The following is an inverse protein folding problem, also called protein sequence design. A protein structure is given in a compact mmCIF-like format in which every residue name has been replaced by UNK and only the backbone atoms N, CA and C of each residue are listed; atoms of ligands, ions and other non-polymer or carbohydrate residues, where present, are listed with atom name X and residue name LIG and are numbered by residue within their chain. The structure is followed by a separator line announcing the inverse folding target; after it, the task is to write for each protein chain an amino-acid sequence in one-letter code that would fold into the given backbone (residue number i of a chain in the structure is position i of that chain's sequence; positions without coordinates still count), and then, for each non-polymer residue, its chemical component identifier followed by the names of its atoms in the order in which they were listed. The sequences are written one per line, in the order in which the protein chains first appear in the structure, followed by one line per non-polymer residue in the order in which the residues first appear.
data_IF_737562412780
#
_entry.id   IF_737562412780
#
_cell.length_a   1.000
_cell.length_b   1.000
_cell.length_c   1.000
_cell.angle_alpha   90.00
_cell.angle_beta   90.00
_cell.angle_gamma   90.00
#
_symmetry.space_group_name_H-M   'P 1'
#
loop_
_entity.id
_entity.type
_entity.pdbx_description
1 polymer ?
#
# COMPACT_ATOMS: atom_id res chain seq x y z
N UNK A 1 3.47 23.33 -17.66
CA UNK A 1 2.09 24.12 -16.87
C UNK A 1 1.33 22.69 -17.51
N UNK A 2 1.27 21.96 -16.44
CA UNK A 2 0.61 20.56 -16.82
C UNK A 2 -1.06 21.24 -16.95
N UNK A 3 -1.95 21.05 -17.56
CA UNK A 3 -3.55 21.05 -17.88
C UNK A 3 -4.16 20.57 -16.71
N UNK A 4 -4.40 21.54 -16.12
CA UNK A 4 -5.64 20.80 -14.58
C UNK A 4 -6.76 19.89 -15.01
N UNK A 5 -6.52 18.83 -15.26
CA UNK A 5 -7.58 17.83 -15.58
C UNK A 5 -8.46 17.83 -14.31
N UNK A 6 -9.52 18.16 -14.88
CA UNK A 6 -10.54 18.32 -13.63
C UNK A 6 -10.99 16.91 -13.12
N UNK A 7 -10.40 16.21 -12.26
CA UNK A 7 -10.75 15.27 -12.04
C UNK A 7 -12.69 15.57 -11.15
N UNK A 8 -13.62 14.04 -11.27
CA UNK A 8 -14.75 14.42 -11.00
C UNK A 8 -14.87 14.10 -9.39
N UNK A 9 -15.59 14.46 -8.56
CA UNK A 9 -15.70 14.74 -7.22
C UNK A 9 -15.22 12.94 -6.68
N UNK A 10 -16.08 12.14 -7.16
CA UNK A 10 -15.81 10.65 -6.74
C UNK A 10 -14.06 9.78 -7.20
N UNK A 11 -13.65 10.79 -7.84
CA UNK A 11 -12.47 10.27 -8.44
C UNK A 11 -11.38 10.59 -7.35
N UNK A 12 -11.32 12.90 -6.93
CA UNK A 12 -11.44 13.11 -5.96
C UNK A 12 -10.83 12.61 -4.24
N UNK A 13 -12.41 11.78 -3.98
CA UNK A 13 -12.54 11.23 -3.13
C UNK A 13 -11.69 9.59 -2.82
N UNK A 14 -11.63 8.47 -4.04
CA UNK A 14 -10.39 7.66 -4.26
C UNK A 14 -9.18 8.26 -4.04
N UNK A 15 -8.94 8.97 -5.16
CA UNK A 15 -7.14 9.74 -4.66
C UNK A 15 -6.96 9.89 -3.00
N UNK A 16 -7.91 11.03 -2.08
CA UNK A 16 -7.54 11.28 -1.31
C UNK A 16 -7.80 10.06 -0.14
N UNK A 17 -8.58 9.18 -0.34
CA UNK A 17 -8.53 7.82 0.84
C UNK A 17 -7.53 6.93 0.81
N UNK A 18 -6.81 6.32 -0.59
CA UNK A 18 -5.69 6.16 -0.88
C UNK A 18 -4.31 7.08 -0.38
N UNK A 19 -4.59 8.29 -0.71
CA UNK A 19 -3.20 9.19 -0.05
C UNK A 19 -3.24 8.90 1.59
N UNK A 20 -4.71 8.78 1.96
CA UNK A 20 -4.38 8.83 3.72
C UNK A 20 -3.82 7.73 4.14
N UNK A 21 -4.87 6.43 3.60
CA UNK A 21 -4.16 5.12 3.75
C UNK A 21 -2.53 5.03 3.73
N UNK A 22 -1.80 5.43 2.20
CA UNK A 22 -0.61 5.24 2.61
C UNK A 22 0.21 6.42 3.79
N UNK A 23 -0.09 7.22 4.01
CA UNK A 23 0.49 8.40 5.25
C UNK A 23 0.11 7.41 6.29
N UNK A 24 -1.13 6.78 6.43
CA UNK A 24 -0.76 5.93 8.29
C UNK A 24 -0.47 5.09 8.19
N UNK A 25 -0.04 4.00 7.09
CA UNK A 25 1.08 3.12 6.75
C UNK A 25 2.42 3.62 7.05
N UNK A 26 2.55 4.74 6.10
CA UNK A 26 4.08 5.05 6.73
C UNK A 26 4.29 5.73 8.57
N UNK A 27 3.11 6.04 8.80
CA UNK A 27 3.39 6.94 10.28
C UNK A 27 3.49 5.16 11.28
N UNK A 28 2.92 4.07 10.51
CA UNK A 28 2.46 3.07 11.35
C UNK A 28 4.03 2.06 11.49
N UNK A 29 4.60 2.05 9.95
CA UNK A 29 5.56 1.70 9.95
C UNK A 29 7.04 2.30 10.72
N UNK A 30 7.23 3.86 10.66
CA UNK A 30 7.98 4.40 11.38
C UNK A 30 7.66 4.05 13.12
N UNK A 31 6.52 4.27 13.01
CA UNK A 31 6.86 4.23 14.53
C UNK A 31 7.09 2.49 15.14
N UNK A 32 6.42 1.59 14.62
CA UNK A 32 6.62 0.29 14.49
C UNK A 32 8.58 -0.30 14.30
N UNK A 33 8.97 0.84 13.66
CA UNK A 33 10.13 0.49 13.31
C UNK A 33 11.29 1.21 14.15
N UNK A 34 10.88 2.14 14.92
CA UNK A 34 11.38 2.80 16.49
C UNK A 34 10.95 1.37 18.03
N UNK A 35 9.99 1.20 17.41
CA UNK A 35 9.61 0.23 18.53
C UNK A 35 10.09 -1.39 18.80
N UNK A 36 10.90 -1.56 17.35
CA UNK A 36 11.21 -3.01 16.70
C UNK A 36 12.92 -2.85 16.86
N UNK A 37 13.28 -1.49 16.62
CA UNK A 37 14.71 -0.72 17.11
C UNK A 37 14.95 -1.12 18.42
N UNK A 38 14.30 -0.70 19.89
CA UNK A 38 14.31 -0.59 21.11
C UNK A 38 14.02 -1.67 21.58
N UNK A 39 13.13 -2.71 20.95
CA UNK A 39 13.15 -4.27 21.47
C UNK A 39 14.40 -5.11 21.24
N UNK A 40 15.17 -5.15 19.88
CA UNK A 40 16.66 -5.32 19.69
C UNK A 40 17.43 -4.96 20.65
N UNK A 41 18.01 -3.10 21.23
CA UNK A 41 18.43 -3.22 21.82
C UNK A 41 18.35 -3.24 23.19
N UNK A 42 17.16 -3.41 23.97
CA UNK A 42 16.77 -3.63 25.14
C UNK A 42 15.39 -4.76 24.94
N UNK A 43 15.21 -5.62 25.00
CA UNK A 43 14.54 -7.01 25.41
C UNK A 43 13.63 -6.76 26.29
N UNK A 44 13.98 -6.06 27.75
CA UNK A 44 13.24 -6.31 28.92
C UNK A 44 13.60 -5.86 29.78
N UNK A 45 12.76 -4.77 30.35
CA UNK A 45 12.62 -3.86 31.42
C UNK A 45 12.93 -1.94 30.85
N UNK A 46 12.51 -1.84 29.76
CA UNK A 46 11.97 -0.56 29.28
C UNK A 46 11.08 0.27 29.97
N UNK A 47 9.81 -0.01 30.54
CA UNK A 47 8.37 0.42 31.40
C UNK A 47 9.24 0.80 32.31
N UNK A 48 9.45 0.14 33.51
CA UNK A 48 10.60 -0.11 34.25
C UNK A 48 11.50 0.82 34.63
N UNK A 49 12.34 1.48 33.63
CA UNK A 49 13.76 2.12 33.37
C UNK A 49 12.59 3.46 32.85
N UNK A 50 12.09 3.21 32.01
CA UNK A 50 11.19 4.73 31.77
C UNK A 50 10.32 5.26 33.21
N UNK A 51 9.75 4.10 33.79
CA UNK A 51 8.95 4.84 35.24
C UNK A 51 10.26 4.93 36.47
N UNK A 52 11.31 4.73 36.43
CA UNK A 52 12.74 4.96 37.58
C UNK A 52 13.24 6.36 36.87
N UNK A 53 12.63 7.00 35.60
CA UNK A 53 13.82 8.20 35.36
C UNK A 53 12.86 9.44 35.92
N UNK A 54 13.68 10.72 36.33
CA UNK A 54 12.84 11.88 36.70
C UNK A 54 11.49 12.07 36.13
N UNK A 55 10.27 12.95 36.52
CA UNK A 55 9.27 13.02 35.96
C UNK A 55 9.46 13.91 35.23
N UNK A 56 10.92 15.18 35.01
CA UNK A 56 10.98 15.96 33.94
C UNK A 56 11.37 14.98 32.59
N UNK A 57 11.84 13.94 33.05
CA UNK A 57 12.37 13.09 31.51
C UNK A 57 11.74 12.69 30.84
N UNK A 58 10.34 11.80 31.65
CA UNK A 58 9.67 10.79 31.41
C UNK A 58 8.65 11.95 30.26
N UNK A 59 8.21 13.26 30.75
CA UNK A 59 7.46 14.77 29.83
C UNK A 59 8.80 14.87 28.92
N UNK A 60 9.22 15.06 28.89
CA UNK A 60 10.73 15.40 27.67
C UNK A 60 10.48 14.22 26.90
N UNK A 61 10.34 12.75 26.76
CA UNK A 61 10.42 11.41 26.22
C UNK A 61 9.32 12.00 25.46
N UNK A 62 8.00 11.36 26.40
CA UNK A 62 6.32 11.74 25.53
C UNK A 62 6.26 13.30 24.52
N UNK A 63 6.50 14.01 24.75
CA UNK A 63 6.36 15.43 24.46
C UNK A 63 8.01 15.39 23.31
N UNK A 64 8.67 14.73 23.35
CA UNK A 64 9.69 14.74 21.90
C UNK A 64 8.51 14.13 21.23
N UNK A 65 8.00 12.65 21.12
CA UNK A 65 7.55 11.80 20.78
C UNK A 65 6.33 12.62 19.70
N UNK A 66 5.57 13.15 20.62
CA UNK A 66 4.65 13.97 20.27
C UNK A 66 4.56 15.19 19.47
N UNK A 67 6.04 15.56 19.81
CA UNK A 67 6.16 16.80 18.77
C UNK A 67 6.81 16.22 16.98
N UNK A 68 7.31 15.20 17.69
CA UNK A 68 7.70 14.82 15.79
C UNK A 68 6.49 13.55 15.39
N UNK A 69 5.99 13.39 15.91
CA UNK A 69 4.30 13.14 15.39
C UNK A 69 3.92 14.00 14.89
N UNK A 70 3.85 15.28 15.48
CA UNK A 70 2.94 16.62 15.19
C UNK A 70 3.80 16.90 13.62
N UNK A 71 5.11 17.47 13.78
CA UNK A 71 5.85 17.30 12.77
C UNK A 71 5.77 16.55 11.17
N UNK A 72 5.31 15.21 11.46
CA UNK A 72 5.72 14.48 10.85
C UNK A 72 4.06 14.56 9.89
N UNK A 73 2.64 14.87 10.92
CA UNK A 73 1.53 15.12 10.22
C UNK A 73 1.59 16.09 9.43
N UNK A 74 2.71 17.80 9.97
CA UNK A 74 2.32 18.73 9.09
C UNK A 74 3.48 18.53 8.21
N UNK A 75 4.08 17.79 7.65
CA UNK A 75 4.68 17.22 6.60
C UNK A 75 4.16 17.00 5.21
N UNK A 76 2.81 15.59 6.12
CA UNK A 76 2.30 14.83 5.35
C UNK A 76 1.09 16.29 4.66
N UNK A 77 0.84 16.52 5.71
CA UNK A 77 -0.51 17.77 5.32
C UNK A 77 -0.19 19.00 4.46
N UNK A 78 1.59 18.68 4.03
CA UNK A 78 1.73 19.78 3.35
C UNK A 78 2.30 19.45 2.05
N UNK A 79 2.41 18.25 1.80
CA UNK A 79 2.54 16.87 0.96
C UNK A 79 1.10 16.60 0.16
N UNK A 80 -0.17 17.05 1.22
CA UNK A 80 -1.45 16.51 0.96
C UNK A 80 -1.59 16.78 -0.68
N UNK A 81 -1.81 17.75 -0.98
CA UNK A 81 -2.32 18.73 -2.21
C UNK A 81 -1.68 17.68 -3.74
N UNK A 82 -0.30 17.58 -3.47
CA UNK A 82 0.74 17.46 -4.05
C UNK A 82 0.30 15.54 -4.57
N UNK A 83 0.95 15.00 -3.10
CA UNK A 83 0.45 13.28 -3.33
C UNK A 83 -0.88 12.83 -3.70
N UNK A 84 -2.01 13.77 -3.63
CA UNK A 84 -3.66 12.96 -4.22
C UNK A 84 -3.71 13.41 -5.66
N UNK A 85 -2.74 14.50 -5.85
CA UNK A 85 -2.68 14.88 -7.56
C UNK A 85 -1.73 13.82 -8.02
N UNK A 86 -0.67 13.19 -7.57
CA UNK A 86 0.39 12.06 -8.20
C UNK A 86 -0.76 11.15 -8.21
N UNK A 87 -1.53 10.55 -7.50
CA UNK A 87 -2.17 9.60 -7.16
C UNK A 87 -3.35 9.32 -8.21
N UNK A 88 -3.89 10.48 -8.18
CA UNK A 88 -4.94 10.78 -9.35
C UNK A 88 -4.53 10.49 -10.59
N UNK A 89 -3.33 11.01 -11.06
CA UNK A 89 -2.65 11.06 -12.31
C UNK A 89 -1.92 9.71 -12.70
N UNK A 90 -1.83 8.42 -11.39
CA UNK A 90 -1.48 7.36 -11.41
C UNK A 90 -2.64 6.60 -12.21
N UNK A 91 -3.48 6.49 -11.31
CA UNK A 91 -4.80 5.83 -11.16
C UNK A 91 -5.37 6.34 -12.90
N UNK A 92 -5.66 7.52 -12.86
CA UNK A 92 -6.62 8.17 -13.84
C UNK A 92 -6.06 8.72 -15.12
N UNK A 93 -4.42 8.68 -15.57
CA UNK A 93 -3.80 9.06 -16.78
C UNK A 93 -4.56 8.26 -18.04
N UNK A 94 -5.31 8.64 -18.68
CA UNK A 94 -5.76 7.63 -19.77
C UNK A 94 -4.53 7.17 -20.36
N UNK A 95 -4.06 6.06 -20.82
CA UNK A 95 -3.21 5.62 -21.65
C UNK A 95 -4.13 5.78 -23.54
N UNK A 96 -3.04 6.83 -23.87
CA UNK A 96 -3.58 7.05 -25.66
C UNK A 96 -3.84 5.73 -26.17
N UNK A 97 -4.73 5.61 -26.85
CA UNK A 97 -4.91 4.14 -28.02
C UNK A 97 -4.91 4.42 -29.11
N UNK A 98 -4.20 4.06 -30.13
CA UNK A 98 -4.19 4.22 -31.52
C UNK A 98 -5.78 3.98 -31.82
N UNK A 99 -6.10 4.26 -33.02
CA UNK A 99 -7.48 4.30 -33.49
C UNK A 99 -7.89 3.29 -34.15
N UNK A 100 -6.99 2.09 -34.55
CA UNK A 100 -6.96 0.86 -35.09
C UNK A 100 -7.56 0.12 -34.48
N UNK A 101 -7.67 -0.33 -33.13
CA UNK A 101 -8.22 -0.45 -32.43
C UNK A 101 -9.36 -0.48 -31.18
N UNK A 102 -10.16 0.95 -31.68
CA UNK A 102 -10.84 1.65 -30.91
C UNK A 102 -12.35 0.84 -31.12
N UNK A 103 -12.51 -0.01 -32.20
CA UNK A 103 -13.92 -0.30 -32.56
C UNK A 103 -14.10 -1.89 -32.48
N UNK A 104 -13.21 -2.58 -32.25
CA UNK A 104 -13.04 -3.98 -31.97
C UNK A 104 -13.53 -4.55 -30.86
N UNK A 105 -14.97 -4.54 -30.10
CA UNK A 105 -16.08 -4.86 -29.63
C UNK A 105 -15.69 -6.58 -28.82
N UNK A 106 -15.25 -7.40 -29.78
CA UNK A 106 -14.97 -8.36 -29.49
C UNK A 106 -13.69 -8.62 -28.49
N UNK A 107 -12.33 -7.98 -29.28
CA UNK A 107 -11.49 -7.90 -28.39
C UNK A 107 -11.23 -6.74 -27.10
N UNK A 108 -12.15 -5.94 -27.07
CA UNK A 108 -13.25 -5.21 -25.86
C UNK A 108 -13.54 -6.12 -24.26
N UNK A 109 -14.21 -7.19 -25.06
CA UNK A 109 -14.45 -8.55 -24.16
C UNK A 109 -13.40 -9.37 -23.62
N UNK A 110 -12.74 -9.94 -25.05
CA UNK A 110 -11.38 -10.52 -24.42
C UNK A 110 -10.74 -9.95 -23.35
N UNK A 111 -10.11 -8.87 -23.33
CA UNK A 111 -9.51 -8.09 -22.33
C UNK A 111 -9.90 -8.09 -21.20
N UNK A 112 -11.60 -7.43 -21.29
CA UNK A 112 -12.26 -7.39 -20.26
C UNK A 112 -12.34 -8.73 -19.47
N UNK A 113 -12.65 -9.51 -19.89
CA UNK A 113 -12.40 -10.82 -19.48
C UNK A 113 -11.02 -11.90 -18.77
N UNK A 114 -9.97 -11.30 -18.98
CA UNK A 114 -8.38 -11.33 -18.67
C UNK A 114 -8.56 -10.89 -17.62
N UNK A 115 -8.90 -9.15 -17.56
CA UNK A 115 -8.80 -8.66 -16.09
C UNK A 115 -9.16 -8.96 -15.28
N UNK A 116 -10.71 -9.38 -15.34
CA UNK A 116 -11.21 -10.16 -14.63
C UNK A 116 -10.71 -11.62 -13.84
N UNK A 117 -9.54 -12.19 -14.30
CA UNK A 117 -9.71 -13.41 -14.25
C UNK A 117 -8.35 -13.07 -13.49
N UNK A 118 -7.80 -11.96 -13.64
CA UNK A 118 -6.53 -11.19 -12.85
C UNK A 118 -6.52 -10.75 -11.60
N UNK A 119 -7.64 -10.17 -11.73
CA UNK A 119 -8.34 -9.88 -10.44
C UNK A 119 -8.56 -10.73 -9.34
N UNK A 120 -9.37 -11.50 -9.65
CA UNK A 120 -9.82 -12.94 -8.91
C UNK A 120 -8.59 -13.11 -8.07
N UNK A 121 -7.30 -13.64 -9.23
CA UNK A 121 -6.34 -14.41 -8.95
C UNK A 121 -5.14 -13.22 -7.91
N UNK A 122 -4.84 -12.07 -7.90
CA UNK A 122 -4.20 -11.56 -6.58
C UNK A 122 -5.28 -11.21 -5.85
N UNK A 123 -6.84 -10.72 -5.78
CA UNK A 123 -7.30 -11.05 -4.42
C UNK A 123 -7.30 -12.31 -4.04
N UNK A 124 -7.30 -13.93 -4.79
CA UNK A 124 -7.38 -15.08 -4.16
C UNK A 124 -5.91 -15.12 -3.30
N UNK A 125 -4.97 -14.38 -3.41
CA UNK A 125 -3.36 -14.81 -3.34
C UNK A 125 -3.74 -13.85 -1.59
N UNK A 126 -4.37 -12.73 -2.54
CA UNK A 126 -4.28 -11.51 -0.90
C UNK A 126 -4.78 -12.39 0.34
N UNK A 127 -6.01 -13.17 0.09
CA UNK A 127 -6.91 -13.70 1.08
C UNK A 127 -6.66 -14.94 1.36
N UNK A 128 -5.22 -15.76 0.79
CA UNK A 128 -4.61 -16.65 1.24
C UNK A 128 -3.66 -16.31 2.17
N UNK A 129 -2.79 -15.59 1.94
CA UNK A 129 -2.17 -14.58 2.87
C UNK A 129 -2.57 -14.62 3.95
N UNK A 130 -3.71 -13.46 4.06
CA UNK A 130 -4.64 -13.53 5.67
C UNK A 130 -4.51 -14.54 6.18
N UNK A 131 -5.58 -15.56 5.14
CA UNK A 131 -5.67 -16.62 5.84
C UNK A 131 -4.71 -17.21 6.78
N UNK A 132 -3.52 -17.44 6.04
CA UNK A 132 -1.98 -17.66 7.04
C UNK A 132 -1.52 -17.35 8.20
N UNK A 133 -1.27 -16.04 7.92
CA UNK A 133 -1.07 -15.25 9.16
C UNK A 133 -2.18 -14.87 10.49
N UNK A 134 -3.52 -15.11 10.11
CA UNK A 134 -4.45 -14.99 10.89
C UNK A 134 -4.30 -16.86 11.48
N UNK A 135 -4.61 -17.47 10.66
CA UNK A 135 -4.41 -18.96 11.36
C UNK A 135 -3.11 -19.42 12.07
N UNK A 136 -1.63 -18.45 11.37
CA UNK A 136 -0.47 -18.36 12.30
C UNK A 136 -0.51 -17.56 13.89
N UNK A 137 -1.58 -16.42 14.12
CA UNK A 137 -1.89 -16.10 15.27
C UNK A 137 -2.55 -16.38 16.29
N UNK A 138 -3.94 -17.29 15.67
CA UNK A 138 -4.58 -18.19 16.47
C UNK A 138 -4.12 -19.45 17.34
N UNK A 139 -2.98 -19.71 16.33
CA UNK A 139 -2.66 -21.40 17.39
C UNK A 139 -2.74 -22.25 16.69
N UNK A 140 -2.66 -21.97 15.37
CA UNK A 140 -3.04 -23.41 14.11
C UNK A 140 -2.09 -24.03 13.99
N UNK A 141 -1.64 -25.21 14.73
CA UNK A 141 -0.09 -25.84 14.81
C UNK A 141 -0.70 -26.90 13.36
N UNK A 142 0.09 -26.66 12.29
CA UNK A 142 0.86 -27.25 11.26
C UNK A 142 1.59 -26.16 10.20
N UNK A 143 2.42 -26.54 10.22
CA UNK A 143 3.81 -25.69 8.81
C UNK A 143 3.36 -24.49 9.12
N UNK A 144 4.12 -23.67 10.05
CA UNK A 144 3.30 -22.27 10.44
C UNK A 144 4.55 -21.14 10.16
N UNK A 145 3.69 -19.88 9.70
CA UNK A 145 4.97 -18.81 9.95
C UNK A 145 5.09 -18.28 11.47
N UNK A 146 3.96 -19.11 12.24
CA UNK A 146 3.74 -18.89 13.76
C UNK A 146 5.40 -19.04 14.43
N UNK A 147 6.13 -20.41 14.19
CA UNK A 147 7.46 -20.88 14.69
C UNK A 147 8.21 -19.68 14.36
N UNK A 148 7.91 -18.46 13.48
CA UNK A 148 8.88 -17.16 13.31
C UNK A 148 8.54 -16.47 14.30
N UNK A 149 7.01 -16.30 14.45
CA UNK A 149 6.41 -15.14 15.14
C UNK A 149 6.93 -15.57 17.00
N UNK A 150 6.85 -16.93 17.72
CA UNK A 150 6.84 -16.96 19.38
C UNK A 150 8.49 -16.33 18.88
N UNK A 151 9.66 -16.29 17.74
CA UNK A 151 10.65 -15.13 19.04
C UNK A 151 10.72 -13.87 18.08
N UNK A 152 9.53 -14.02 17.64
CA UNK A 152 9.29 -12.36 17.50
C UNK A 152 9.07 -11.28 18.56
N UNK A 153 9.78 -10.59 18.59
CA UNK A 153 9.07 -9.05 19.60
C UNK A 153 8.00 -8.01 19.07
N UNK A 154 6.92 -7.44 20.21
CA UNK A 154 6.18 -7.05 19.67
C UNK A 154 6.24 -6.04 18.93
N UNK A 155 7.21 -5.17 18.85
CA UNK A 155 8.00 -4.03 17.92
C UNK A 155 8.25 -4.70 16.76
N UNK A 156 8.56 -6.08 16.53
CA UNK A 156 8.77 -6.80 15.11
C UNK A 156 7.46 -7.32 14.67
N UNK A 157 6.23 -7.48 15.59
CA UNK A 157 5.33 -7.71 15.11
C UNK A 157 4.52 -6.79 14.65
N UNK A 158 4.40 -5.59 15.24
CA UNK A 158 3.60 -4.62 15.02
C UNK A 158 4.49 -3.68 13.32
N UNK A 159 6.10 -4.08 13.48
CA UNK A 159 6.46 -3.43 11.92
C UNK A 159 5.96 -4.59 10.84
N UNK A 160 5.91 -5.44 11.27
CA UNK A 160 5.14 -6.83 10.09
C UNK A 160 3.86 -6.25 9.19
N UNK A 161 3.32 -6.27 10.12
CA UNK A 161 1.26 -6.13 9.91
C UNK A 161 1.85 -4.13 9.36
N UNK A 162 2.31 -3.41 9.84
CA UNK A 162 2.51 -1.97 9.01
C UNK A 162 3.02 -2.37 7.86
N UNK A 163 3.85 -3.23 7.53
CA UNK A 163 4.19 -3.07 6.41
C UNK A 163 2.76 -3.72 5.39
N UNK A 164 2.33 -4.84 5.77
CA UNK A 164 1.30 -5.43 5.24
C UNK A 164 -0.14 -4.64 4.72
N UNK A 165 -0.43 -3.78 6.14
CA UNK A 165 -0.76 -2.60 5.59
C UNK A 165 -0.48 -1.70 4.54
N UNK A 166 0.66 -1.71 4.37
CA UNK A 166 1.29 -0.38 3.55
C UNK A 166 1.46 -1.44 1.66
N UNK A 167 1.21 -2.53 1.96
CA UNK A 167 1.48 -3.59 0.32
C UNK A 167 -0.24 -3.67 0.62
N UNK A 168 -1.35 -3.95 1.18
CA UNK A 168 -2.68 -3.64 1.01
C UNK A 168 -2.36 -2.48 0.40
N UNK A 169 -2.19 -1.49 0.79
CA UNK A 169 -2.46 0.21 0.26
C UNK A 169 -2.14 -0.06 -1.48
N UNK A 170 -0.68 -0.71 -1.72
CA UNK A 170 -0.42 -0.92 -3.01
C UNK A 170 -1.22 -1.89 -4.02
N UNK A 171 -1.10 -2.86 -3.37
CA UNK A 171 -2.26 -3.42 -4.20
C UNK A 171 -3.49 -3.05 -4.99
N UNK A 172 -4.41 -2.55 -3.50
CA UNK A 172 -5.49 -1.38 -3.81
C UNK A 172 -5.43 -0.50 -4.81
N UNK A 173 -3.84 0.04 -4.64
CA UNK A 173 -3.98 1.44 -5.90
C UNK A 173 -3.61 0.69 -7.23
N UNK A 174 -3.00 -0.77 -6.88
CA UNK A 174 -2.28 -1.25 -8.52
C UNK A 174 -3.82 -1.79 -9.11
N UNK A 175 -4.91 -2.00 -8.19
CA UNK A 175 -5.77 -3.08 -8.81
C UNK A 175 -6.84 -1.46 -9.43
N UNK A 176 -7.17 -0.32 -8.64
CA UNK A 176 -7.50 0.70 -9.15
C UNK A 176 -7.09 0.76 -10.66
N UNK A 177 -5.66 1.08 -10.43
CA UNK A 177 -4.78 1.39 -11.95
C UNK A 177 -5.48 0.23 -13.34
N UNK A 178 -5.07 -0.42 -12.65
CA UNK A 178 -5.45 -1.70 -13.46
C UNK A 178 -7.23 -1.73 -13.77
N UNK A 179 -8.00 -1.61 -12.93
CA UNK A 179 -9.14 -1.48 -13.75
C UNK A 179 -9.72 -0.08 -14.28
N UNK A 180 -9.00 0.91 -14.60
CA UNK A 180 -9.19 2.14 -15.11
C UNK A 180 -8.36 2.39 -16.45
N UNK A 181 -7.15 1.78 -16.76
CA UNK A 181 -6.17 1.45 -17.67
C UNK A 181 -5.79 0.30 -18.20
N UNK A 182 -6.38 -0.94 -17.42
CA UNK A 182 -5.61 -2.27 -18.01
C UNK A 182 -6.32 -2.75 -19.23
N UNK A 183 -7.32 -2.19 -19.78
CA UNK A 183 -8.10 -2.23 -20.88
C UNK A 183 -7.56 -2.00 -22.05
N UNK A 184 -6.26 -0.67 -21.88
CA UNK A 184 -5.55 0.09 -22.73
C UNK A 184 -3.88 -0.72 -22.49
N UNK A 185 -3.98 -1.21 -21.44
CA UNK A 185 -2.21 -1.76 -21.56
C UNK A 185 -2.58 -3.41 -21.91
N UNK A 186 -3.58 -3.97 -22.27
CA UNK A 186 -3.83 -5.30 -22.76
C UNK A 186 -3.83 -4.76 -24.14
N UNK A 187 -4.38 -4.10 -24.72
CA UNK A 187 -4.07 -3.91 -26.31
C UNK A 187 -3.06 -3.36 -26.95
N UNK A 188 -2.07 -2.56 -25.82
CA UNK A 188 -0.73 -2.43 -26.07
C UNK A 188 -0.32 -3.48 -26.19
N UNK A 189 0.15 -4.76 -25.20
CA UNK A 189 0.44 -5.76 -24.94
C UNK A 189 0.21 -6.55 -26.38
N UNK A 190 -1.29 -6.69 -26.94
CA UNK A 190 -1.62 -7.03 -28.10
C UNK A 190 -0.72 -6.83 -29.26
N UNK A 191 -0.68 -5.78 -29.93
CA UNK A 191 -0.31 -4.76 -30.45
C UNK A 191 1.39 -5.09 -30.71
N UNK A 192 1.92 -4.97 -29.74
CA UNK A 192 3.53 -5.16 -29.61
C UNK A 192 3.84 -6.41 -30.04
N UNK A 193 3.08 -7.63 -29.92
CA UNK A 193 2.92 -8.68 -29.96
C UNK A 193 2.81 -9.12 -31.79
N UNK A 194 1.89 -8.51 -32.13
CA UNK A 194 1.37 -8.99 -33.66
C UNK A 194 2.69 -7.95 -34.48
N UNK A 195 3.06 -6.83 -34.33
CA UNK A 195 4.41 -6.16 -34.54
C UNK A 195 5.35 -7.13 -34.82
N UNK A 196 5.48 -7.85 -33.73
CA UNK A 196 6.74 -8.96 -33.52
C UNK A 196 6.59 -10.18 -34.45
N UNK A 197 5.33 -10.73 -34.88
CA UNK A 197 5.22 -11.07 -35.80
C UNK A 197 5.33 -11.02 -37.14
N UNK A 198 4.91 -9.53 -37.01
CA UNK A 198 4.91 -9.13 -39.18
C UNK A 198 5.95 -8.54 -39.48
N UNK A 199 6.97 -8.14 -38.61
CA UNK A 199 8.12 -7.86 -37.99
C UNK A 199 9.59 -8.97 -38.59
N UNK A 200 8.95 -10.25 -38.70
CA UNK A 200 9.69 -10.97 -39.35
C UNK A 200 9.28 -11.75 -40.85
#
# INVERSE_FOLDING_TARGET
MTDIKQYTQPQKLIGTIIYVSFVISFIMIIGSAIWALLDVIMARGKTELFLRLSLGFQIAIIGGILAALFFLLILFYGLFRRGVTVILNIIFRPIELEEKFKNRKTVKLAAGALMVSLFAIIVGIVISIFYEIFRAIAGGTEVSIAGIAENLSGGQIALIISILVLIITILTLALFYMWFNGYGLIIRLLYTLEEEEEGK
#
